data_IF_333692820395
#
_entry.id   IF_333692820395
#
_cell.length_a   1.000
_cell.length_b   1.000
_cell.length_c   1.000
_cell.angle_alpha   90.00
_cell.angle_beta   90.00
_cell.angle_gamma   90.00
#
_symmetry.space_group_name_H-M   'P 1'
#
loop_
_entity.id
_entity.type
_entity.pdbx_description
1 polymer ?
#
# COMPACT_ATOMS: atom_id res chain seq x y z
N UNK A 1 29.20 -32.92 -14.72
CA UNK A 1 27.65 -32.99 -15.28
C UNK A 1 26.92 -32.18 -14.03
N UNK A 2 26.90 -30.38 -14.00
CA UNK A 2 25.90 -30.49 -13.45
C UNK A 2 24.39 -30.09 -14.10
N UNK A 3 23.72 -31.42 -13.41
CA UNK A 3 22.01 -31.26 -13.88
C UNK A 3 21.53 -30.36 -12.86
N UNK A 4 20.98 -29.41 -14.22
CA UNK A 4 19.86 -28.43 -13.65
C UNK A 4 19.03 -28.65 -13.74
N UNK A 5 18.02 -29.64 -12.39
CA UNK A 5 16.54 -29.84 -12.53
C UNK A 5 15.76 -29.14 -12.72
N UNK A 6 15.26 -28.52 -13.21
CA UNK A 6 13.97 -27.82 -13.91
C UNK A 6 12.71 -28.10 -13.09
N UNK A 7 12.56 -27.52 -11.80
CA UNK A 7 11.48 -28.22 -10.55
C UNK A 7 10.38 -27.45 -11.63
N UNK A 8 9.15 -28.21 -12.31
CA UNK A 8 8.35 -27.66 -12.91
C UNK A 8 7.31 -27.18 -11.52
N UNK A 9 6.71 -26.27 -12.12
CA UNK A 9 5.33 -25.11 -10.85
C UNK A 9 4.52 -26.54 -10.02
N UNK A 10 5.35 -27.01 -8.96
CA UNK A 10 4.37 -28.50 -8.78
C UNK A 10 3.13 -27.72 -7.89
N UNK A 11 2.07 -28.25 -8.28
CA UNK A 11 1.02 -27.76 -7.40
C UNK A 11 0.64 -29.23 -6.31
N UNK A 12 1.01 -28.49 -5.10
CA UNK A 12 0.87 -29.54 -3.99
C UNK A 12 -0.50 -29.34 -3.16
N UNK A 13 -0.94 -30.43 -3.16
CA UNK A 13 -2.34 -30.57 -2.21
C UNK A 13 -2.14 -31.00 -0.68
N UNK A 14 -2.73 -30.80 0.22
CA UNK A 14 -2.83 -31.45 1.34
C UNK A 14 -3.03 -30.63 2.79
N UNK A 15 -3.20 -31.16 4.11
CA UNK A 15 -3.36 -30.36 4.81
C UNK A 15 -2.29 -29.21 5.40
N UNK A 16 -3.05 -28.25 5.50
CA UNK A 16 -2.40 -27.19 6.25
C UNK A 16 -2.48 -26.64 7.72
N UNK A 17 -1.50 -26.28 8.60
CA UNK A 17 -1.91 -26.18 9.95
C UNK A 17 -1.18 -24.75 10.37
N UNK A 18 -1.00 -24.02 11.48
CA UNK A 18 -0.17 -23.29 11.53
C UNK A 18 0.19 -22.96 13.43
N UNK A 19 1.84 -22.43 13.11
CA UNK A 19 2.08 -22.13 14.52
C UNK A 19 0.80 -21.48 15.36
N UNK A 20 1.01 -21.57 16.95
CA UNK A 20 0.63 -20.27 17.82
C UNK A 20 1.63 -19.40 18.33
N UNK A 21 0.23 -18.17 18.54
CA UNK A 21 1.22 -16.71 18.80
C UNK A 21 2.54 -16.77 19.56
N UNK A 22 2.28 -18.00 20.43
CA UNK A 22 3.26 -17.97 21.68
C UNK A 22 4.80 -18.35 20.69
N UNK A 23 4.87 -19.39 19.84
CA UNK A 23 6.01 -19.39 18.90
C UNK A 23 6.71 -17.99 18.84
N UNK A 24 6.42 -16.74 18.41
CA UNK A 24 6.98 -15.66 18.24
C UNK A 24 8.45 -15.39 18.89
N UNK A 25 9.33 -14.76 18.43
CA UNK A 25 10.63 -14.72 18.89
C UNK A 25 11.52 -16.63 18.85
N UNK A 26 10.95 -17.60 18.33
CA UNK A 26 11.86 -18.99 17.86
C UNK A 26 12.41 -18.50 16.74
N UNK A 27 14.10 -19.24 17.16
CA UNK A 27 14.40 -19.42 15.78
C UNK A 27 14.19 -20.67 14.95
N UNK A 28 13.88 -20.23 13.48
CA UNK A 28 13.52 -20.55 12.53
C UNK A 28 14.78 -21.52 11.81
N UNK A 29 14.72 -22.77 10.62
CA UNK A 29 15.77 -23.14 10.03
C UNK A 29 16.49 -22.52 9.65
N UNK A 30 15.60 -21.22 9.07
CA UNK A 30 16.60 -20.06 7.58
C UNK A 30 17.39 -19.38 8.85
N UNK A 31 17.73 -19.20 10.52
CA UNK A 31 18.16 -18.53 11.01
C UNK A 31 17.27 -16.79 11.63
N UNK A 32 16.32 -17.15 10.83
CA UNK A 32 15.42 -15.80 11.29
C UNK A 32 14.90 -16.26 12.55
N UNK A 33 13.81 -14.99 13.16
CA UNK A 33 13.35 -15.22 14.38
C UNK A 33 11.68 -15.17 13.91
N UNK A 34 11.30 -16.02 14.16
CA UNK A 34 9.74 -16.45 13.55
C UNK A 34 8.81 -15.00 14.57
N UNK A 35 7.73 -14.55 13.78
CA UNK A 35 6.96 -13.81 13.96
C UNK A 35 5.19 -13.89 14.05
N UNK A 36 4.36 -13.87 14.61
CA UNK A 36 3.46 -14.58 14.46
C UNK A 36 2.69 -13.93 13.17
N UNK A 37 2.62 -12.41 13.08
CA UNK A 37 2.07 -11.65 12.20
C UNK A 37 3.12 -11.50 11.03
N UNK A 38 4.10 -11.96 10.61
CA UNK A 38 4.93 -12.49 9.39
C UNK A 38 4.02 -13.57 8.53
N UNK A 39 4.07 -13.18 6.81
CA UNK A 39 3.80 -13.66 6.12
C UNK A 39 4.92 -14.98 5.56
N UNK A 40 4.70 -15.98 6.73
CA UNK A 40 6.06 -17.09 6.45
C UNK A 40 5.25 -18.20 6.61
N UNK A 41 6.39 -19.39 5.82
CA UNK A 41 5.80 -20.77 6.20
C UNK A 41 7.04 -21.65 6.50
N UNK A 42 6.46 -22.76 7.15
CA UNK A 42 7.39 -24.02 7.07
C UNK A 42 6.68 -25.04 6.18
N UNK A 43 7.96 -25.28 5.28
CA UNK A 43 7.67 -26.29 4.60
C UNK A 43 9.12 -27.36 4.15
N UNK A 44 8.81 -28.61 3.84
CA UNK A 44 9.99 -29.61 3.87
C UNK A 44 10.71 -30.00 2.45
N UNK A 45 10.83 -29.20 1.22
CA UNK A 45 11.45 -29.19 -0.07
C UNK A 45 11.69 -28.23 -0.07
N UNK A 46 11.06 -26.82 -0.37
CA UNK A 46 11.14 -25.96 -1.27
C UNK A 46 12.39 -24.91 -0.38
N UNK A 47 13.06 -24.43 -0.87
CA UNK A 47 13.94 -23.37 -0.92
C UNK A 47 13.70 -22.77 -0.11
N UNK A 48 14.74 -22.02 1.45
CA UNK A 48 14.29 -21.18 2.14
C UNK A 48 14.32 -19.84 1.15
N UNK A 49 13.53 -18.95 1.07
CA UNK A 49 12.91 -17.62 0.78
C UNK A 49 11.92 -17.83 -0.69
N UNK A 50 11.70 -19.38 -0.95
CA UNK A 50 10.89 -19.05 -1.96
C UNK A 50 9.65 -18.98 -1.85
N UNK A 51 9.06 -18.48 -2.95
CA UNK A 51 6.72 -17.53 -2.29
C UNK A 51 6.53 -18.72 -3.08
N UNK A 52 5.36 -18.72 -1.96
CA UNK A 52 3.96 -19.61 -1.99
C UNK A 52 2.79 -19.04 -2.24
N UNK A 53 2.26 -19.90 -3.24
CA UNK A 53 0.65 -19.22 -3.27
C UNK A 53 -0.12 -20.34 -2.19
N UNK A 54 -0.90 -19.82 -1.02
CA UNK A 54 -1.47 -21.26 -0.46
C UNK A 54 -2.98 -20.23 -0.59
N UNK A 55 -3.64 -21.24 -1.31
CA UNK A 55 -5.42 -21.70 -1.32
C UNK A 55 -5.88 -22.16 -0.71
N UNK A 56 -7.08 -21.47 -0.04
CA UNK A 56 -8.11 -22.72 0.60
C UNK A 56 -9.48 -22.77 -0.39
N UNK A 57 -9.49 -23.88 -0.92
CA UNK A 57 -10.11 -23.99 -1.82
C UNK A 57 -11.90 -24.11 -1.46
N UNK A 58 -11.63 -24.07 -0.26
CA UNK A 58 -13.25 -24.31 0.67
C UNK A 58 -14.34 -22.35 0.57
N UNK A 59 -12.86 -21.66 0.84
CA UNK A 59 -13.54 -20.32 1.19
C UNK A 59 -13.13 -19.76 -0.04
N UNK A 60 -11.96 -19.66 -1.03
CA UNK A 60 -11.27 -19.39 -2.10
C UNK A 60 -10.67 -18.62 -2.13
N UNK A 61 -9.76 -18.51 -0.52
CA UNK A 61 -9.27 -17.50 -0.24
C UNK A 61 -7.58 -17.61 -0.23
N UNK A 62 -6.40 -16.99 -0.56
CA UNK A 62 -5.36 -17.30 -0.63
C UNK A 62 -4.45 -16.56 -0.03
N UNK A 63 -3.21 -16.35 0.16
CA UNK A 63 -2.15 -16.36 0.71
C UNK A 63 -0.72 -16.37 -0.05
N UNK A 64 0.01 -15.42 -0.16
CA UNK A 64 1.09 -15.49 -0.27
C UNK A 64 2.18 -15.60 0.89
N UNK A 65 2.95 -16.71 0.83
CA UNK A 65 3.93 -16.73 2.09
C UNK A 65 5.27 -16.98 1.79
N UNK A 66 6.48 -16.69 2.47
CA UNK A 66 8.04 -16.96 2.12
C UNK A 66 8.02 -18.35 2.82
N UNK A 67 8.98 -19.10 2.17
CA UNK A 67 9.08 -20.30 3.17
C UNK A 67 10.59 -19.63 4.09
N UNK A 68 10.31 -19.94 5.28
CA UNK A 68 11.25 -19.56 6.52
C UNK A 68 12.11 -20.36 7.24
N UNK A 69 11.09 -21.81 7.34
CA UNK A 69 11.36 -22.83 8.17
C UNK A 69 11.42 -24.40 7.92
N UNK A 70 11.43 -25.52 8.40
CA UNK A 70 11.49 -27.22 8.18
C UNK A 70 10.41 -27.53 8.83
N UNK A 71 9.81 -28.50 7.39
CA UNK A 71 8.28 -29.15 8.53
C UNK A 71 7.18 -28.60 7.68
N UNK A 72 6.09 -29.38 7.84
CA UNK A 72 5.84 -30.17 8.99
C UNK A 72 6.36 -31.65 9.19
N UNK A 73 6.64 -32.04 10.56
CA UNK A 73 7.21 -33.49 10.53
C UNK A 73 6.12 -34.59 10.78
N UNK A 74 5.20 -34.16 11.01
CA UNK A 74 3.96 -34.94 11.01
C UNK A 74 3.45 -35.37 9.53
N UNK A 75 3.43 -36.85 9.43
CA UNK A 75 2.18 -37.65 8.03
C UNK A 75 1.05 -36.81 7.82
N UNK A 76 0.90 -36.52 6.79
CA UNK A 76 -0.35 -36.00 6.19
C UNK A 76 -0.47 -34.60 6.57
N UNK A 77 0.20 -33.89 6.90
CA UNK A 77 0.54 -32.28 6.80
C UNK A 77 1.53 -32.08 5.53
N UNK A 78 1.16 -30.81 4.97
CA UNK A 78 2.10 -30.38 3.55
C UNK A 78 2.81 -29.02 3.85
N UNK A 79 2.37 -28.07 5.11
CA UNK A 79 2.65 -26.83 5.31
C UNK A 79 2.20 -26.80 6.61
N UNK A 80 2.86 -25.75 7.21
CA UNK A 80 2.70 -24.71 8.77
C UNK A 80 2.87 -23.60 8.31
N UNK A 81 1.61 -23.14 8.66
CA UNK A 81 1.82 -21.48 8.39
C UNK A 81 1.67 -20.56 9.22
N UNK A 82 2.21 -19.01 9.14
CA UNK A 82 1.90 -18.43 10.42
C UNK A 82 0.42 -18.02 10.81
N UNK A 83 0.50 -17.51 12.08
CA UNK A 83 -0.99 -16.82 12.58
C UNK A 83 -1.65 -16.15 11.32
N UNK A 84 -1.26 -15.13 10.95
CA UNK A 84 -1.86 -14.12 10.31
C UNK A 84 -1.69 -14.86 8.89
N UNK A 85 -1.08 -15.27 8.42
CA UNK A 85 -1.40 -16.22 6.67
C UNK A 85 -2.68 -16.77 7.11
N UNK A 86 -2.57 -17.99 8.37
CA UNK A 86 -3.93 -18.75 8.47
C UNK A 86 -4.76 -17.74 8.89
N UNK A 87 -4.39 -16.88 9.57
CA UNK A 87 -6.16 -15.81 10.06
C UNK A 87 -6.59 -15.36 8.27
N UNK A 88 -5.85 -15.06 7.72
CA UNK A 88 -6.28 -14.23 6.25
C UNK A 88 -7.04 -15.44 5.64
N UNK A 89 -6.25 -16.75 5.65
CA UNK A 89 -6.65 -18.02 4.47
C UNK A 89 -8.05 -18.82 5.55
N UNK A 90 -8.18 -18.15 6.57
CA UNK A 90 -9.61 -18.36 7.24
C UNK A 90 -9.64 -19.71 8.00
N UNK A 91 -8.30 -19.86 8.48
CA UNK A 91 -8.35 -21.46 8.77
C UNK A 91 -8.31 -21.72 10.81
N UNK A 92 -7.86 -20.67 10.96
CA UNK A 92 -8.03 -19.93 12.76
C UNK A 92 -8.87 -20.99 13.48
N UNK A 93 -10.26 -21.03 13.20
CA UNK A 93 -11.37 -21.79 14.10
C UNK A 93 -11.32 -22.65 14.13
N UNK A 94 -10.77 -23.87 12.80
CA UNK A 94 -10.70 -25.13 12.37
C UNK A 94 -9.31 -25.70 12.83
N UNK A 95 -8.01 -24.82 12.92
CA UNK A 95 -6.75 -25.15 13.15
C UNK A 95 -6.09 -25.87 12.15
N UNK A 96 -6.83 -26.75 11.32
CA UNK A 96 -6.72 -27.34 10.34
C UNK A 96 -6.93 -27.59 8.73
N UNK A 97 -7.03 -27.32 7.57
CA UNK A 97 -7.48 -27.13 6.65
C UNK A 97 -6.76 -27.99 5.17
N UNK A 98 -7.73 -28.40 4.35
CA UNK A 98 -7.20 -28.63 3.03
C UNK A 98 -6.48 -27.37 1.95
N UNK A 99 -5.55 -27.18 1.86
CA UNK A 99 -5.43 -26.33 0.82
C UNK A 99 -4.16 -26.86 -0.28
N UNK A 100 -4.32 -25.82 -1.84
CA UNK A 100 -3.52 -26.12 -2.55
C UNK A 100 -2.32 -25.00 -2.45
N UNK A 101 -0.79 -25.54 -2.89
CA UNK A 101 -0.03 -25.13 -2.37
C UNK A 101 1.15 -24.60 -3.83
N UNK A 102 1.35 -23.35 -4.29
CA UNK A 102 1.40 -23.09 -5.79
C UNK A 102 2.83 -22.40 -5.36
N UNK A 103 4.03 -22.94 -6.35
CA UNK A 103 5.31 -21.96 -6.07
C UNK A 103 4.75 -20.71 -7.34
N UNK A 104 5.11 -19.36 -6.56
CA UNK A 104 4.85 -18.32 -7.36
C UNK A 104 6.13 -18.04 -7.51
N UNK A 105 6.91 -17.48 -9.11
CA UNK A 105 7.97 -16.58 -9.16
C UNK A 105 7.83 -15.25 -8.98
N UNK A 106 8.92 -14.59 -8.66
CA UNK A 106 8.88 -13.02 -8.38
C UNK A 106 8.19 -12.38 -9.65
N UNK A 107 8.31 -12.84 -10.94
CA UNK A 107 7.75 -12.29 -12.17
C UNK A 107 6.47 -12.35 -11.94
N UNK A 108 5.59 -13.04 -11.77
CA UNK A 108 4.02 -13.72 -11.51
C UNK A 108 3.36 -12.42 -10.44
N UNK A 109 4.29 -12.09 -9.46
CA UNK A 109 3.83 -11.21 -8.67
C UNK A 109 3.94 -9.78 -8.72
N UNK A 110 4.63 -9.00 -9.36
CA UNK A 110 4.67 -7.68 -9.76
C UNK A 110 4.61 -8.12 -11.56
N UNK A 111 3.21 -7.82 -11.67
CA UNK A 111 2.55 -7.67 -12.94
C UNK A 111 2.75 -5.73 -13.55
N UNK A 112 3.92 -5.69 -14.01
CA UNK A 112 3.56 -4.16 -14.38
C UNK A 112 2.54 -4.23 -15.50
N UNK A 113 2.17 -3.41 -15.66
CA UNK A 113 1.09 -3.06 -16.83
C UNK A 113 2.08 -2.43 -17.87
N UNK A 114 2.99 -3.04 -18.51
CA UNK A 114 3.38 -2.43 -19.95
C UNK A 114 2.55 -1.83 -20.64
N UNK A 115 2.67 -0.74 -20.84
CA UNK A 115 1.85 0.18 -22.42
C UNK A 115 1.73 -1.19 -22.92
N UNK A 116 0.44 -0.65 -23.25
CA UNK A 116 -0.27 -1.98 -24.36
C UNK A 116 0.58 -1.50 -26.22
N UNK A 117 1.28 -2.52 -26.82
CA UNK A 117 2.18 -2.20 -27.87
C UNK A 117 1.49 -1.99 -29.05
N UNK A 118 -0.26 -1.96 -29.04
CA UNK A 118 -0.97 -2.08 -29.39
C UNK A 118 -1.12 -0.03 -29.65
N UNK A 119 -0.67 0.15 -31.26
CA UNK A 119 -1.14 1.66 -32.12
C UNK A 119 -2.23 1.96 -31.38
N UNK A 120 -2.60 2.52 -30.56
CA UNK A 120 -4.27 4.01 -30.33
C UNK A 120 -3.84 4.97 -31.62
N UNK A 121 -4.58 4.71 -32.86
CA UNK A 121 -5.36 5.85 -33.05
C UNK A 121 -5.59 7.13 -32.30
N UNK A 122 -4.91 8.32 -32.73
CA UNK A 122 -5.06 9.12 -31.58
C UNK A 122 -6.50 9.91 -32.52
N UNK A 123 -7.77 10.36 -32.06
CA UNK A 123 -8.78 10.41 -32.62
C UNK A 123 -8.06 11.92 -32.89
N UNK A 124 -8.28 12.62 -34.27
CA UNK A 124 -8.21 14.08 -35.25
C UNK A 124 -9.03 15.11 -34.05
N UNK A 125 -7.91 15.86 -33.26
CA UNK A 125 -8.22 16.64 -32.74
C UNK A 125 -9.04 17.98 -33.81
N UNK A 126 -10.29 18.01 -33.80
CA UNK A 126 -10.78 19.16 -34.37
C UNK A 126 -10.47 20.26 -33.70
N UNK A 127 -9.63 20.88 -33.33
CA UNK A 127 -9.78 22.10 -32.41
C UNK A 127 -10.69 23.21 -33.35
N UNK A 128 -11.49 23.43 -33.87
CA UNK A 128 -12.31 24.57 -34.50
C UNK A 128 -12.16 25.90 -33.61
N UNK A 129 -11.25 26.68 -34.41
CA UNK A 129 -10.87 27.65 -33.93
C UNK A 129 -11.91 28.38 -34.68
N UNK A 130 -13.00 28.68 -33.86
CA UNK A 130 -14.57 29.24 -34.08
C UNK A 130 -13.71 30.90 -34.00
N UNK A 131 -13.95 31.40 -35.85
CA UNK A 131 -13.72 32.66 -35.30
C UNK A 131 -14.41 33.76 -34.91
N UNK A 132 -15.09 33.23 -33.61
CA UNK A 132 -16.61 34.17 -32.80
C UNK A 132 -15.62 34.77 -31.77
N UNK A 133 -16.25 36.04 -31.42
CA UNK A 133 -15.34 37.18 -30.66
C UNK A 133 -14.60 37.13 -29.08
N UNK A 134 -14.85 35.48 -29.06
CA UNK A 134 -14.01 35.29 -27.23
C UNK A 134 -13.53 34.00 -27.60
N UNK A 135 -12.54 33.65 -28.08
CA UNK A 135 -11.34 32.83 -27.87
C UNK A 135 -10.90 32.47 -25.97
N UNK A 136 -11.27 30.96 -25.94
CA UNK A 136 -10.98 30.21 -24.83
C UNK A 136 -9.51 31.15 -24.02
N UNK A 137 -8.72 30.84 -25.35
CA UNK A 137 -7.59 31.31 -24.96
C UNK A 137 -7.51 33.02 -23.66
N UNK A 138 -8.58 33.95 -24.72
CA UNK A 138 -8.99 34.86 -24.38
C UNK A 138 -9.59 35.52 -23.15
N UNK A 139 -10.29 34.42 -22.79
CA UNK A 139 -11.49 34.55 -21.63
C UNK A 139 -10.42 34.06 -20.56
N UNK A 140 -10.24 32.96 -20.65
CA UNK A 140 -9.11 32.54 -19.09
C UNK A 140 -7.59 33.86 -18.67
N UNK A 141 -7.25 34.16 -19.69
CA UNK A 141 -5.80 35.61 -19.97
C UNK A 141 -7.42 36.30 -18.43
N UNK A 142 -7.78 37.06 -19.38
CA UNK A 142 -9.03 38.16 -18.54
C UNK A 142 -9.33 37.40 -17.24
N UNK A 143 -9.52 36.35 -17.20
CA UNK A 143 -9.75 35.53 -15.37
C UNK A 143 -9.01 35.73 -14.72
N UNK A 144 -7.72 35.40 -14.98
CA UNK A 144 -6.41 35.70 -14.18
C UNK A 144 -5.90 37.51 -13.83
N UNK A 145 -6.33 37.93 -14.55
CA UNK A 145 -5.83 39.55 -14.41
C UNK A 145 -7.00 40.10 -13.38
N UNK A 146 -8.18 39.44 -13.55
CA UNK A 146 -9.28 39.87 -12.84
C UNK A 146 -8.74 39.37 -11.53
N UNK A 147 -8.22 37.91 -11.41
CA UNK A 147 -8.06 37.34 -10.07
C UNK A 147 -7.00 37.88 -9.07
N UNK A 148 -5.98 38.40 -9.86
CA UNK A 148 -4.57 39.02 -9.66
C UNK A 148 -5.04 40.17 -8.55
N UNK A 149 -5.70 41.11 -9.50
CA UNK A 149 -6.39 42.07 -9.08
C UNK A 149 -7.20 42.52 -8.17
N UNK A 150 -8.16 41.65 -7.77
CA UNK A 150 -9.08 41.21 -6.46
C UNK A 150 -8.13 40.87 -5.52
N UNK A 151 -6.62 40.04 -5.54
CA UNK A 151 -6.00 39.60 -4.74
C UNK A 151 -5.20 40.96 -4.13
N UNK A 152 -4.69 41.48 -5.39
CA UNK A 152 -3.98 42.95 -4.60
C UNK A 152 -5.00 43.84 -3.75
N UNK A 153 -5.92 43.66 -4.30
CA UNK A 153 -6.84 45.08 -3.42
C UNK A 153 -7.50 44.34 -2.40
N UNK A 154 -7.39 42.91 -2.02
CA UNK A 154 -7.52 42.16 -1.00
C UNK A 154 -6.50 42.54 0.51
N UNK A 155 -5.33 42.22 -0.40
CA UNK A 155 -4.59 42.34 0.70
C UNK A 155 -3.93 43.99 0.90
N UNK A 156 -4.10 44.66 0.38
CA UNK A 156 -4.06 46.28 0.70
C UNK A 156 -5.19 46.76 1.55
N UNK A 157 -6.35 46.10 0.91
CA UNK A 157 -7.28 46.23 2.27
C UNK A 157 -7.11 45.51 4.08
N UNK A 158 -6.71 44.90 3.79
CA UNK A 158 -5.69 43.89 4.85
C UNK A 158 -5.10 44.56 5.56
N UNK A 159 -4.28 45.07 4.67
CA UNK A 159 -2.65 45.73 5.09
C UNK A 159 -3.38 47.35 5.76
N UNK A 160 -4.08 47.66 5.30
CA UNK A 160 -5.11 49.26 5.99
C UNK A 160 -5.25 48.97 7.04
N UNK A 161 -6.09 47.38 7.10
CA UNK A 161 -7.16 47.41 8.57
C UNK A 161 -5.95 47.13 9.77
N UNK A 162 -4.74 46.15 9.39
CA UNK A 162 -4.33 46.32 10.53
C UNK A 162 -3.34 47.44 10.53
N UNK A 163 -3.00 48.47 10.19
CA UNK A 163 -2.62 49.83 10.45
C UNK A 163 -3.10 50.33 11.09
N UNK A 164 -4.70 50.48 11.35
CA UNK A 164 -5.93 51.23 11.76
C UNK A 164 -5.91 50.23 13.22
N UNK A 165 -5.64 48.83 13.51
CA UNK A 165 -5.75 48.25 14.53
C UNK A 165 -4.38 48.99 15.23
N UNK A 166 -3.46 48.72 14.90
CA UNK A 166 -2.06 49.18 15.58
C UNK A 166 -1.90 50.90 16.32
N UNK A 167 -2.35 51.54 15.21
CA UNK A 167 -2.77 52.49 15.57
C UNK A 167 -3.87 52.99 16.92
N UNK A 168 -5.02 52.14 17.01
CA UNK A 168 -6.04 52.42 18.13
C UNK A 168 -5.27 51.42 19.24
N UNK A 169 -4.26 50.60 19.27
CA UNK A 169 -3.55 49.73 20.53
C UNK A 169 -2.58 50.99 20.99
N UNK A 170 -1.91 51.44 20.38
CA UNK A 170 -1.34 53.05 21.24
C UNK A 170 -1.82 54.17 21.69
N UNK A 171 -3.12 54.55 21.84
CA UNK A 171 -4.09 55.39 22.43
C UNK A 171 -4.82 54.82 23.58
N UNK A 172 -4.00 53.79 24.03
CA UNK A 172 -4.90 53.88 25.33
C UNK A 172 -3.79 54.64 26.68
N UNK A 173 -4.59 55.34 27.43
CA UNK A 173 -3.72 56.10 28.46
C UNK A 173 -3.55 54.63 29.41
N UNK A 174 -2.05 55.32 30.10
CA UNK A 174 -1.63 54.36 31.31
C UNK A 174 -2.37 55.24 32.90
N UNK A 175 -3.47 54.75 32.36
CA UNK A 175 -4.56 54.89 34.26
C UNK A 175 -3.59 54.56 35.28
N UNK A 176 -2.81 54.47 36.03
CA UNK A 176 -1.78 54.33 37.26
C UNK A 176 -2.32 55.08 38.39
N UNK A 177 -3.63 54.63 38.80
CA UNK A 177 -3.89 54.85 40.25
C UNK A 177 -2.91 55.09 41.49
N UNK A 178 -2.34 55.89 41.81
CA UNK A 178 -1.73 56.20 43.11
C UNK A 178 -2.67 55.66 44.35
N UNK A 179 -2.41 54.99 44.74
CA UNK A 179 -2.76 54.04 45.97
C UNK A 179 -1.76 54.95 47.62
N UNK A 180 -2.71 55.99 47.74
CA UNK A 180 -2.10 56.08 49.23
C UNK A 180 -3.02 55.54 50.27
N UNK A 181 -2.06 54.78 51.03
CA UNK A 181 -1.76 54.71 52.52
C UNK A 181 -1.56 53.37 52.83
#
# INVERSE_FOLDING_TARGET
>A
MVSFTFLMAQTQKGKATFYSKQSTGARTASGERVHHDSMTCAHRTYPFGTLLRVTNPRNKKDVIVKVTDRGPHVKGRIIDLSYRAAKEIGIIGKGVAMVTVERIDSADIIHIPYRSKEKRELPELEFDITSGEDNFIDAWTRQQSINASKTKLQLTKQRKQSATEDKKKQKQPSNTKTKKK
#
